data_IF_348732222646
#
_entry.id   IF_348732222646
#
_cell.length_a   1.000
_cell.length_b   1.000
_cell.length_c   1.000
_cell.angle_alpha   90.00
_cell.angle_beta   90.00
_cell.angle_gamma   90.00
#
_symmetry.space_group_name_H-M   'P 1'
#
loop_
_entity.id
_entity.type
_entity.pdbx_description
1 polymer ?
#
# COMPACT_ATOMS: atom_id res chain seq x y z
N UNK A 1 -7.57 10.56 -30.93
CA UNK A 1 -9.03 10.98 -29.85
C UNK A 1 -8.27 10.29 -28.58
N UNK A 2 -8.32 11.06 -26.97
CA UNK A 2 -7.97 10.25 -26.18
C UNK A 2 -9.08 9.17 -25.59
N UNK A 3 -8.85 8.05 -25.50
CA UNK A 3 -9.53 6.66 -24.80
C UNK A 3 -10.24 7.26 -23.51
N UNK A 4 -9.60 7.71 -22.68
CA UNK A 4 -9.63 8.29 -21.37
C UNK A 4 -10.59 9.19 -21.57
N UNK A 5 -11.27 10.08 -22.45
CA UNK A 5 -12.20 10.95 -21.82
C UNK A 5 -13.82 10.53 -22.59
N UNK A 6 -13.96 9.26 -22.29
CA UNK A 6 -14.95 8.06 -22.55
C UNK A 6 -15.39 7.44 -21.16
N UNK A 7 -14.47 7.70 -20.45
CA UNK A 7 -14.58 6.74 -18.44
C UNK A 7 -16.00 7.55 -17.71
N UNK A 8 -17.10 7.22 -18.57
CA UNK A 8 -18.38 7.38 -17.28
C UNK A 8 -18.53 6.64 -16.04
N UNK A 9 -17.87 7.35 -15.12
CA UNK A 9 -17.79 6.92 -13.45
C UNK A 9 -18.47 7.10 -12.61
N UNK A 10 -19.23 6.19 -12.28
CA UNK A 10 -20.37 5.44 -11.05
C UNK A 10 -19.04 5.84 -9.98
N UNK A 11 -17.61 5.87 -10.02
CA UNK A 11 -16.59 6.20 -9.27
C UNK A 11 -15.94 7.72 -9.38
N UNK A 12 -16.81 8.13 -9.42
CA UNK A 12 -15.70 9.98 -10.27
C UNK A 12 -14.67 10.46 -9.12
N UNK A 13 -14.60 9.87 -8.33
CA UNK A 13 -13.12 10.46 -7.06
C UNK A 13 -12.31 9.97 -7.37
N UNK A 14 -11.18 10.70 -8.15
CA UNK A 14 -9.88 10.38 -8.44
C UNK A 14 -9.18 10.38 -7.09
N UNK A 15 -8.51 8.68 -7.40
CA UNK A 15 -7.69 8.79 -5.73
C UNK A 15 -6.76 9.74 -5.96
N UNK A 16 -6.91 10.02 -4.07
CA UNK A 16 -6.00 11.23 -3.72
C UNK A 16 -4.96 10.75 -3.93
N UNK A 17 -3.76 11.74 -4.45
CA UNK A 17 -2.52 11.35 -4.32
C UNK A 17 -2.12 11.31 -2.45
N UNK A 18 -1.03 10.00 -2.79
CA UNK A 18 -0.80 9.78 -0.73
C UNK A 18 -0.38 10.56 -0.48
N UNK A 19 -0.49 11.82 0.38
CA UNK A 19 0.21 12.02 1.55
C UNK A 19 0.95 11.87 2.73
N UNK A 20 2.20 10.86 2.22
CA UNK A 20 2.79 10.43 3.34
C UNK A 20 3.69 10.96 4.92
N UNK A 21 3.99 10.11 5.53
CA UNK A 21 4.30 10.68 6.75
C UNK A 21 4.78 9.42 7.31
N UNK A 22 6.00 9.44 8.14
CA UNK A 22 6.83 8.37 8.77
C UNK A 22 7.57 8.82 9.93
N UNK A 23 7.69 7.98 10.66
CA UNK A 23 7.75 8.35 12.54
C UNK A 23 7.86 7.15 12.80
N UNK A 24 7.67 7.31 14.53
CA UNK A 24 7.78 5.83 15.46
C UNK A 24 6.27 6.00 16.07
N UNK A 25 5.89 5.53 16.56
CA UNK A 25 5.03 4.82 17.88
C UNK A 25 5.18 3.90 18.70
N UNK A 26 4.45 4.14 19.61
CA UNK A 26 3.80 3.14 20.91
C UNK A 26 2.82 2.26 20.45
N UNK A 27 3.05 1.11 20.01
CA UNK A 27 1.44 -0.30 19.66
C UNK A 27 1.68 -0.67 21.37
N UNK A 28 0.11 -1.29 21.42
CA UNK A 28 -0.26 -1.47 22.40
C UNK A 28 -0.50 -3.00 22.14
N UNK A 29 0.23 -3.59 22.12
CA UNK A 29 -0.37 -5.18 20.87
C UNK A 29 -1.44 -5.80 21.97
N UNK A 30 -1.14 -6.14 23.16
CA UNK A 30 -1.77 -6.90 23.68
C UNK A 30 -1.97 -5.93 25.26
N UNK A 31 -3.18 -5.76 25.84
CA UNK A 31 -3.25 -4.89 26.97
C UNK A 31 -2.98 -5.16 28.50
N UNK A 32 -2.19 -6.76 27.97
CA UNK A 32 -1.01 -7.12 29.57
C UNK A 32 0.45 -6.46 29.27
N UNK A 33 1.27 -6.75 28.06
CA UNK A 33 2.13 -6.36 27.82
C UNK A 33 2.88 -4.74 27.98
N UNK A 34 4.07 -4.91 27.77
CA UNK A 34 4.98 -3.31 27.40
C UNK A 34 4.34 -2.94 25.85
N UNK A 35 3.77 -1.88 25.39
CA UNK A 35 3.86 -1.03 24.67
C UNK A 35 4.92 -1.52 23.47
N UNK A 36 4.97 -1.90 22.53
CA UNK A 36 6.54 -2.14 21.24
C UNK A 36 6.34 -0.91 20.45
N UNK A 37 7.80 -0.70 20.41
CA UNK A 37 7.95 0.85 19.34
C UNK A 37 8.15 0.20 18.25
N UNK A 38 7.04 0.65 17.11
CA UNK A 38 7.07 0.55 16.05
C UNK A 38 7.50 2.02 15.08
N UNK A 39 7.95 1.88 13.65
CA UNK A 39 8.15 2.39 12.58
C UNK A 39 6.98 2.60 11.96
N UNK A 40 6.60 3.14 11.62
CA UNK A 40 5.10 3.42 10.90
C UNK A 40 5.32 4.48 10.09
N UNK A 41 4.77 3.90 8.97
CA UNK A 41 4.30 5.18 7.93
C UNK A 41 2.71 5.16 7.89
N UNK A 42 2.35 6.29 7.68
CA UNK A 42 0.83 6.74 7.35
C UNK A 42 0.61 7.68 6.02
N UNK A 43 -0.77 7.37 5.74
CA UNK A 43 -1.03 8.11 4.51
C UNK A 43 -2.25 9.39 5.53
N UNK A 44 -1.98 10.54 5.37
CA UNK A 44 -3.07 11.42 6.21
C UNK A 44 -3.78 11.90 5.20
N UNK A 45 -3.84 11.90 3.44
CA UNK A 45 -4.60 11.95 2.96
C UNK A 45 -6.17 11.61 2.85
N UNK A 46 -5.91 9.72 3.24
CA UNK A 46 -6.81 8.83 3.93
C UNK A 46 -6.32 8.32 5.31
N UNK A 47 -6.29 9.02 6.29
CA UNK A 47 -5.85 9.05 7.70
C UNK A 47 -5.63 7.24 7.95
N UNK A 48 -4.30 6.71 7.12
CA UNK A 48 -4.80 5.36 7.82
C UNK A 48 -3.11 5.04 8.01
N UNK A 49 -3.04 3.62 8.98
CA UNK A 49 -1.48 3.65 8.48
C UNK A 49 -1.07 2.63 7.31
N UNK A 50 -0.29 2.81 6.18
CA UNK A 50 0.13 2.17 5.14
C UNK A 50 0.71 0.87 5.50
N UNK A 51 2.25 1.07 5.83
CA UNK A 51 2.98 0.14 6.63
C UNK A 51 3.63 0.59 8.24
N UNK A 52 3.98 -0.46 8.80
CA UNK A 52 4.35 -0.35 10.07
C UNK A 52 5.38 -2.23 10.34
N UNK A 53 6.63 -1.73 11.13
CA UNK A 53 7.36 -2.42 11.52
C UNK A 53 7.52 -2.60 12.70
N UNK A 54 7.77 -3.31 13.76
CA UNK A 54 8.00 -3.81 15.04
C UNK A 54 9.68 -3.53 15.27
N UNK A 55 10.00 -2.93 16.05
CA UNK A 55 11.66 -2.74 16.44
C UNK A 55 11.77 -3.36 17.77
N UNK A 56 11.95 -4.42 17.75
CA UNK A 56 12.44 -5.39 19.40
C UNK A 56 13.51 -6.36 19.34
N UNK A 57 14.58 -5.94 20.36
CA UNK A 57 15.42 -6.59 20.40
C UNK A 57 16.51 -7.26 19.09
N UNK A 58 16.55 -6.18 18.23
CA UNK A 58 17.22 -6.61 17.05
C UNK A 58 17.02 -6.93 15.83
N UNK A 59 15.41 -7.68 16.17
CA UNK A 59 14.29 -8.13 15.43
C UNK A 59 13.57 -6.82 14.45
N UNK A 60 13.51 -7.08 13.48
CA UNK A 60 12.16 -6.61 12.89
C UNK A 60 10.94 -7.61 12.46
N UNK A 61 9.57 -6.87 12.86
CA UNK A 61 8.71 -7.71 11.96
C UNK A 61 7.50 -6.68 11.64
N UNK A 62 7.67 -7.33 10.53
CA UNK A 62 5.96 -6.30 9.71
C UNK A 62 4.82 -6.86 10.67
N UNK A 63 3.64 -5.50 10.99
CA UNK A 63 2.62 -5.93 11.45
C UNK A 63 1.52 -6.28 10.49
N UNK A 64 0.58 -7.39 10.84
CA UNK A 64 -0.38 -7.52 9.61
C UNK A 64 -1.14 -6.75 9.75
N UNK A 65 -1.95 -7.08 8.60
CA UNK A 65 -3.78 -5.71 8.60
C UNK A 65 -4.36 -5.95 9.97
N UNK A 66 -4.49 -6.36 10.52
CA UNK A 66 -5.35 -6.43 11.87
C UNK A 66 -4.68 -5.36 13.12
N UNK A 67 -3.50 -5.49 12.86
CA UNK A 67 -2.91 -4.57 13.70
C UNK A 67 -2.81 -3.21 13.44
N UNK A 68 -2.41 -3.65 11.90
CA UNK A 68 -2.42 -2.08 11.32
C UNK A 68 -3.63 -1.26 11.07
N UNK A 69 -4.73 -1.74 11.35
CA UNK A 69 -5.88 -0.91 11.68
C UNK A 69 -6.14 -0.58 13.04
N UNK A 70 -5.25 -1.80 13.91
CA UNK A 70 -5.62 -1.26 15.22
C UNK A 70 -4.71 0.17 15.74
N UNK A 71 -3.76 -0.06 15.05
CA UNK A 71 -2.93 1.31 15.02
C UNK A 71 -3.62 2.02 14.28
N UNK A 72 -3.97 1.95 12.98
CA UNK A 72 -4.87 3.42 12.33
C UNK A 72 -5.62 3.60 13.49
N UNK A 73 -6.64 3.34 14.34
CA UNK A 73 -7.68 3.56 15.28
C UNK A 73 -7.04 4.48 16.29
N UNK A 74 -5.72 4.12 16.91
CA UNK A 74 -5.18 4.19 17.82
C UNK A 74 -4.81 5.86 17.54
N UNK A 75 -3.94 6.14 16.44
CA UNK A 75 -3.52 7.30 15.76
C UNK A 75 -4.70 8.25 15.42
N UNK A 76 -6.00 7.54 15.11
CA UNK A 76 -6.77 8.64 14.50
C UNK A 76 -7.65 9.41 16.09
N UNK A 77 -7.91 8.26 17.12
CA UNK A 77 -8.40 8.62 18.37
C UNK A 77 -7.60 9.48 18.89
N UNK A 78 -6.76 9.99 18.84
CA UNK A 78 -5.32 10.79 18.87
C UNK A 78 -5.38 11.99 18.04
N UNK A 79 -5.91 11.99 17.31
CA UNK A 79 -5.88 13.04 16.34
C UNK A 79 -4.58 13.36 15.33
N UNK A 80 -3.85 12.18 15.61
CA UNK A 80 -2.42 12.09 14.79
C UNK A 80 -2.76 12.91 13.18
N UNK A 81 -3.46 12.52 12.67
CA UNK A 81 -3.71 12.58 11.40
C UNK A 81 -4.16 13.87 11.64
N UNK A 82 -4.39 14.66 12.16
CA UNK A 82 -4.16 16.25 11.91
C UNK A 82 -3.02 17.14 12.23
N UNK A 83 -2.56 16.87 12.87
CA UNK A 83 -0.88 17.62 13.20
C UNK A 83 -0.09 16.51 13.66
N UNK A 84 0.77 15.60 12.43
CA UNK A 84 1.48 14.34 12.56
C UNK A 84 2.50 14.76 13.21
N UNK A 85 3.59 15.72 12.45
CA UNK A 85 4.36 16.69 12.79
C UNK A 85 4.60 16.79 14.27
N UNK A 86 3.62 17.03 14.82
CA UNK A 86 3.53 17.72 16.33
C UNK A 86 3.99 16.26 17.42
N UNK A 87 3.58 15.51 16.72
CA UNK A 87 4.22 13.73 17.22
C UNK A 87 5.49 13.02 16.70
N UNK A 88 6.11 14.51 16.19
CA UNK A 88 7.46 13.45 15.39
C UNK A 88 7.88 12.88 14.42
N UNK A 89 6.11 12.49 13.46
CA UNK A 89 6.51 12.21 12.06
C UNK A 89 6.92 13.69 11.41
N UNK A 90 7.86 13.10 10.38
CA UNK A 90 8.22 13.73 8.96
C UNK A 90 7.67 13.36 7.96
N UNK A 91 7.67 14.52 6.79
CA UNK A 91 6.69 13.86 5.61
C UNK A 91 7.63 12.79 4.88
N UNK A 92 7.15 12.07 3.71
CA UNK A 92 7.88 11.20 2.72
C UNK A 92 7.18 11.24 1.38
N UNK A 93 8.32 11.05 0.36
CA UNK A 93 7.24 12.12 -0.91
C UNK A 93 7.50 10.32 -1.87
N UNK A 94 7.59 8.88 -0.99
CA UNK A 94 8.04 7.83 -1.17
C UNK A 94 8.04 6.93 -0.04
N UNK A 95 7.07 5.59 -0.06
CA UNK A 95 7.37 4.43 1.07
C UNK A 95 8.99 4.41 1.07
N UNK A 96 9.51 4.12 2.80
CA UNK A 96 10.61 3.76 2.79
C UNK A 96 11.10 2.32 2.48
N UNK A 97 11.93 1.51 2.46
CA UNK A 97 12.49 0.56 1.70
C UNK A 97 12.34 -0.52 2.18
N UNK A 98 12.21 -0.46 3.32
CA UNK A 98 11.07 -1.06 4.71
C UNK A 98 9.36 -1.54 4.58
N UNK A 99 8.81 -0.58 3.78
CA UNK A 99 7.97 -0.72 4.15
C UNK A 99 7.05 -1.67 3.01
N UNK A 100 6.39 -2.42 3.66
CA UNK A 100 5.52 -3.14 2.81
C UNK A 100 4.47 -2.61 2.12
N UNK A 101 3.56 -1.83 1.78
CA UNK A 101 2.40 -1.38 1.41
C UNK A 101 1.46 -2.06 1.54
N UNK A 102 0.74 -1.85 1.98
CA UNK A 102 -1.20 -2.41 1.77
C UNK A 102 -1.83 -0.73 0.87
N UNK A 103 -2.75 -1.99 0.01
CA UNK A 103 -3.31 -1.30 -0.30
C UNK A 103 -5.24 -0.89 -0.12
N UNK A 104 -5.54 0.34 -0.04
CA UNK A 104 -7.35 0.31 -0.20
C UNK A 104 -8.34 -0.88 -1.21
N UNK A 105 -9.30 -0.99 -0.62
CA UNK A 105 -9.85 -1.15 -1.60
C UNK A 105 -9.69 -0.75 -3.05
N UNK A 106 -10.38 0.57 -2.93
CA UNK A 106 -10.85 1.43 -4.10
C UNK A 106 -8.80 1.69 -4.57
N UNK A 107 -7.62 1.83 -3.95
CA UNK A 107 -6.64 1.40 -5.07
C UNK A 107 -6.26 0.18 -5.48
N UNK A 108 -7.20 -1.11 -4.90
CA UNK A 108 -6.71 -2.29 -5.79
C UNK A 108 -7.97 -2.37 -6.47
N UNK A 109 -9.79 -2.12 -6.38
CA UNK A 109 -10.29 -1.71 -7.46
C UNK A 109 -9.46 -0.83 -8.71
N UNK A 110 -8.63 0.22 -8.72
CA UNK A 110 -8.10 0.91 -9.39
C UNK A 110 -6.91 0.06 -10.31
N UNK A 111 -6.29 -0.63 -9.37
CA UNK A 111 -5.17 -1.63 -10.11
C UNK A 111 -6.07 -2.45 -10.87
N UNK A 112 -7.54 -3.21 -10.27
CA UNK A 112 -7.48 -4.53 -11.52
C UNK A 112 -8.38 -3.77 -12.79
N UNK A 113 -9.02 -2.55 -12.48
CA UNK A 113 -9.37 -1.39 -13.82
C UNK A 113 -8.02 -1.54 -14.28
N UNK A 114 -6.67 -1.23 -14.15
CA UNK A 114 -5.70 -0.79 -14.87
C UNK A 114 -5.57 -2.30 -15.55
N UNK A 115 -5.28 -3.29 -14.76
CA UNK A 115 -5.00 -4.63 -15.24
C UNK A 115 -6.13 -5.26 -16.13
N UNK A 116 -6.99 -4.93 -16.59
CA UNK A 116 -7.88 -5.03 -17.51
C UNK A 116 -7.73 -4.26 -18.79
N UNK A 117 -7.38 -2.95 -18.16
CA UNK A 117 -6.75 -2.06 -20.08
C UNK A 117 -5.60 -2.29 -20.62
N UNK A 118 -4.98 -3.39 -19.45
CA UNK A 118 -3.51 -4.41 -20.09
C UNK A 118 -3.67 -5.30 -20.57
N UNK A 119 -5.15 -6.39 -19.97
CA UNK A 119 -5.32 -7.38 -21.35
C UNK A 119 -5.89 -7.00 -22.18
N UNK A 120 -6.66 -5.46 -22.70
CA UNK A 120 -7.06 -5.15 -24.14
C UNK A 120 -5.98 -4.61 -24.81
N UNK A 121 -4.95 -4.42 -23.90
CA UNK A 121 -4.35 -3.32 -24.87
C UNK A 121 -3.69 -4.30 -25.65
N UNK A 122 -3.23 -3.33 -27.05
CA UNK A 122 -2.75 -3.61 -28.34
C UNK A 122 -1.08 -3.15 -28.07
N UNK A 123 -0.23 -3.35 -29.22
CA UNK A 123 1.21 -3.32 -29.49
C UNK A 123 1.09 -1.35 -29.47
N UNK A 124 0.13 -0.61 -30.17
CA UNK A 124 -0.58 0.91 -30.07
C UNK A 124 -0.24 1.15 -28.73
N UNK A 125 -1.12 0.68 -27.63
CA UNK A 125 -1.47 1.49 -26.79
C UNK A 125 -1.16 0.65 -25.29
N UNK A 126 -0.32 0.15 -25.28
CA UNK A 126 0.47 -0.51 -24.02
C UNK A 126 1.24 0.13 -22.81
N UNK A 127 2.26 1.01 -24.15
CA UNK A 127 3.01 2.06 -23.22
C UNK A 127 2.30 2.81 -22.30
N UNK A 128 1.28 3.16 -23.31
CA UNK A 128 0.02 4.07 -22.37
C UNK A 128 -0.78 3.97 -21.18
N UNK A 129 -1.05 2.55 -21.14
CA UNK A 129 -1.60 1.67 -20.07
C UNK A 129 -0.47 1.74 -18.59
N UNK A 130 0.86 1.09 -19.44
CA UNK A 130 1.69 0.66 -18.20
C UNK A 130 1.91 2.54 -17.84
N UNK A 131 2.65 3.31 -18.72
CA UNK A 131 2.71 4.82 -17.97
C UNK A 131 1.69 4.94 -16.96
N UNK A 132 0.27 4.92 -17.13
CA UNK A 132 -0.97 4.97 -16.50
C UNK A 132 -0.78 4.54 -15.30
N UNK A 133 -0.31 3.61 -15.04
CA UNK A 133 0.04 2.11 -13.83
C UNK A 133 0.92 2.65 -13.29
N UNK A 134 2.20 3.18 -13.66
CA UNK A 134 3.51 3.41 -13.14
C UNK A 134 3.52 5.00 -12.70
N UNK A 135 2.15 5.99 -12.99
CA UNK A 135 1.72 6.97 -12.55
C UNK A 135 0.68 6.68 -11.32
N UNK A 136 -0.01 5.95 -11.38
CA UNK A 136 -0.76 5.41 -10.12
C UNK A 136 0.17 5.37 -9.33
N UNK A 137 0.77 4.43 -9.06
CA UNK A 137 1.52 3.80 -8.55
C UNK A 137 2.19 4.90 -7.77
N UNK A 138 3.06 5.63 -8.29
CA UNK A 138 4.22 6.68 -7.72
C UNK A 138 2.97 8.02 -7.09
N UNK A 139 1.79 8.08 -7.73
CA UNK A 139 0.89 8.56 -6.91
C UNK A 139 0.40 8.34 -5.39
N UNK A 140 0.30 6.78 -5.42
CA UNK A 140 0.65 6.49 -3.89
C UNK A 140 1.26 6.51 -2.90
N UNK A 141 2.74 6.58 -4.18
CA UNK A 141 4.33 6.46 -2.65
C UNK A 141 5.06 5.61 -3.02
N UNK A 142 4.22 4.97 -4.27
CA UNK A 142 5.64 3.68 -4.54
C UNK A 142 6.84 4.06 -4.75
N UNK A 143 8.07 3.31 -4.78
CA UNK A 143 9.47 3.66 -5.07
C UNK A 143 9.18 3.25 -6.35
N UNK A 144 10.45 3.34 -7.56
CA UNK A 144 10.44 3.11 -8.77
C UNK A 144 11.08 1.59 -9.06
N UNK A 145 11.71 1.31 -7.57
CA UNK A 145 12.30 -0.14 -7.48
C UNK A 145 11.27 -1.00 -7.14
N UNK A 146 9.98 -1.00 -6.78
CA UNK A 146 9.15 -1.38 -6.47
C UNK A 146 7.86 -1.55 -7.45
N UNK A 147 7.60 -0.59 -8.18
CA UNK A 147 7.35 -0.42 -9.77
C UNK A 147 7.55 -1.38 -10.40
N UNK A 148 8.92 -1.59 -10.45
CA UNK A 148 9.63 -2.27 -11.54
C UNK A 148 9.83 -3.52 -10.86
N UNK A 149 9.72 -3.76 -9.22
CA UNK A 149 9.67 -5.28 -9.27
C UNK A 149 7.95 -6.02 -9.37
N UNK A 150 7.19 -5.49 -9.11
CA UNK A 150 5.51 -5.63 -9.52
C UNK A 150 5.74 -5.95 -10.91
N UNK A 151 6.36 -5.31 -11.88
CA UNK A 151 6.21 -5.42 -13.29
C UNK A 151 7.17 -6.24 -13.87
N UNK A 152 8.14 -6.78 -12.75
CA UNK A 152 8.85 -8.12 -13.42
C UNK A 152 8.51 -9.69 -12.73
N UNK A 153 7.51 -9.19 -11.29
CA UNK A 153 6.77 -10.41 -11.59
C UNK A 153 6.28 -11.14 -12.45
N UNK A 154 6.43 -12.29 -12.91
CA UNK A 154 5.75 -13.24 -13.65
C UNK A 154 4.48 -13.29 -12.91
N UNK A 155 3.35 -13.58 -13.34
CA UNK A 155 1.79 -14.09 -13.02
C UNK A 155 2.24 -14.93 -11.39
N UNK A 156 1.94 -14.76 -10.50
CA UNK A 156 1.79 -15.83 -9.19
C UNK A 156 1.39 -17.10 -9.94
N UNK A 157 2.71 -18.43 -10.11
CA UNK A 157 2.40 -19.38 -10.45
C UNK A 157 1.04 -20.45 -9.98
N UNK A 158 -0.22 -20.74 -10.60
CA UNK A 158 -1.52 -20.69 -10.68
C UNK A 158 -0.87 -21.91 -9.29
N UNK A 159 -1.61 -21.57 -7.92
CA UNK A 159 -1.88 -21.68 -6.53
C UNK A 159 -1.98 -23.93 -7.15
N UNK A 160 -1.09 -24.06 -7.18
CA UNK A 160 -1.36 -25.77 -8.07
C UNK A 160 -2.21 -26.46 -6.52
N UNK A 161 -3.31 -26.24 -6.90
CA UNK A 161 -4.75 -27.55 -5.76
C UNK A 161 -4.43 -28.59 -6.40
N UNK A 162 -3.41 -29.70 -5.02
CA UNK A 162 -3.76 -31.07 -4.88
C UNK A 162 -3.56 -31.85 -5.82
N UNK A 163 -2.79 -33.09 -5.55
CA UNK A 163 -2.16 -34.00 -6.23
C UNK A 163 -1.40 -35.15 -5.66
N UNK A 164 -1.87 -36.41 -5.32
CA UNK A 164 -0.81 -37.29 -5.08
C UNK A 164 -0.11 -37.64 -4.00
N UNK A 165 -0.52 -38.17 -2.56
CA UNK A 165 0.14 -38.94 -2.01
C UNK A 165 0.29 -40.44 -2.64
N UNK A 166 2.07 -40.62 -2.66
CA UNK A 166 2.64 -41.62 -3.54
C UNK A 166 2.55 -42.57 -2.27
N UNK A 167 1.55 -43.87 -2.21
CA UNK A 167 1.88 -45.39 -1.40
C UNK A 167 3.09 -45.52 -1.74
N UNK A 168 4.11 -45.76 -0.90
CA UNK A 168 4.79 -46.98 -1.02
C UNK A 168 4.43 -47.93 0.56
#
# INVERSE_FOLDING_TARGET
MNWFDNVSSDCDQPIAAACLMHGHWRHQRNPFTDPVLCRVVLDVAEPRVVAAQVIEHGMVEDLDSTELEDLTQALVSQDVHRQPQAWGFSHCTRLPTWARPTFTESQIEELERIEGYLIDASDDNIDDVLRLRDEFLRGIGMTDQDVMRAARSPEQAPCGRKGGRLVN
#
